data_IF_067675678736
#
_entry.id   IF_067675678736
#
_cell.length_a   1.000
_cell.length_b   1.000
_cell.length_c   1.000
_cell.angle_alpha   90.00
_cell.angle_beta   90.00
_cell.angle_gamma   90.00
#
_symmetry.space_group_name_H-M   'P 1'
#
loop_
_entity.id
_entity.type
_entity.pdbx_description
1 polymer ?
#
# COMPACT_ATOMS: atom_id res chain seq x y z
N UNK A 1 3.89 -14.82 -2.68
CA UNK A 1 4.46 -13.33 -3.33
C UNK A 1 5.81 -13.66 -3.67
N UNK A 2 6.27 -13.62 -4.72
CA UNK A 2 8.16 -13.62 -5.06
C UNK A 2 8.91 -12.68 -4.00
N UNK A 3 10.05 -13.22 -3.90
CA UNK A 3 10.93 -12.33 -2.87
C UNK A 3 11.32 -11.07 -3.33
N UNK A 4 11.03 -10.11 -3.05
CA UNK A 4 11.96 -8.54 -3.00
C UNK A 4 12.52 -8.36 -1.93
N UNK A 5 13.39 -7.49 -2.08
CA UNK A 5 14.72 -7.10 -0.75
C UNK A 5 13.23 -5.81 -0.21
N UNK A 6 13.69 -5.83 1.78
CA UNK A 6 13.34 -4.97 2.25
C UNK A 6 13.21 -3.65 1.77
N UNK A 7 13.94 -3.02 1.52
CA UNK A 7 14.08 -1.43 0.59
C UNK A 7 13.25 -1.50 -0.43
N UNK A 8 12.76 -2.33 -1.14
CA UNK A 8 11.70 -2.59 -2.34
C UNK A 8 10.69 -2.43 -1.71
N UNK A 9 10.23 -3.35 -0.89
CA UNK A 9 8.75 -3.56 -0.39
C UNK A 9 8.62 -2.13 0.81
N UNK A 10 9.36 -1.68 1.51
CA UNK A 10 8.84 -0.32 1.91
C UNK A 10 8.74 0.80 0.87
N UNK A 11 9.44 1.04 0.12
CA UNK A 11 9.14 1.63 -1.26
C UNK A 11 7.74 1.56 -1.58
N UNK A 12 7.58 0.07 -2.10
CA UNK A 12 6.29 -0.44 -2.69
C UNK A 12 5.09 0.13 -1.74
N UNK A 13 5.39 0.16 -0.44
CA UNK A 13 4.24 0.36 0.53
C UNK A 13 3.73 1.97 0.43
N UNK A 14 5.06 2.88 0.84
CA UNK A 14 4.75 4.27 -0.08
C UNK A 14 4.00 4.70 -0.68
N UNK A 15 4.52 3.80 -1.67
CA UNK A 15 3.83 4.30 -2.84
C UNK A 15 2.21 4.16 -3.45
N UNK A 16 2.54 2.86 -3.03
CA UNK A 16 0.87 1.63 -2.77
C UNK A 16 -0.06 3.00 -2.10
N UNK A 17 0.20 3.74 -0.96
CA UNK A 17 -0.31 4.23 0.24
C UNK A 17 -0.89 5.81 -0.34
N UNK A 18 0.40 6.36 -1.12
CA UNK A 18 0.28 7.92 -1.76
C UNK A 18 -1.12 7.64 -2.99
N UNK A 19 -0.32 6.45 -3.44
CA UNK A 19 -1.24 6.41 -4.95
C UNK A 19 -2.88 6.02 -4.06
N UNK A 20 -3.15 5.57 -3.61
CA UNK A 20 -4.49 5.32 -2.85
C UNK A 20 -5.27 5.87 -1.92
N UNK A 21 -4.05 7.27 -1.69
CA UNK A 21 -4.52 8.69 -1.00
C UNK A 21 -4.90 9.18 -1.75
N UNK A 22 -4.82 9.58 -3.07
CA UNK A 22 -4.78 9.70 -4.92
C UNK A 22 -6.62 9.54 -5.04
N UNK A 23 -5.98 8.18 -5.10
CA UNK A 23 -7.74 7.40 -5.68
C UNK A 23 -8.36 7.57 -5.17
N UNK A 24 -8.72 7.55 -3.57
CA UNK A 24 -9.96 7.66 -2.84
C UNK A 24 -10.23 9.14 -2.81
N UNK A 25 -9.11 9.85 -3.29
CA UNK A 25 -9.63 12.12 -3.16
C UNK A 25 -10.48 11.95 -4.70
N UNK A 26 -9.73 11.42 -5.91
CA UNK A 26 -10.70 11.30 -6.94
C UNK A 26 -12.01 10.72 -6.77
N UNK A 27 -11.94 10.13 -6.59
CA UNK A 27 -13.85 8.63 -6.03
C UNK A 27 -14.26 9.99 -5.59
N UNK A 28 -14.22 10.61 -4.84
CA UNK A 28 -14.66 11.82 -4.09
C UNK A 28 -15.87 12.61 -5.20
N UNK A 29 -15.14 13.20 -6.16
CA UNK A 29 -15.70 13.99 -7.04
C UNK A 29 -16.42 13.56 -7.45
N UNK A 30 -17.96 14.50 -7.72
CA UNK A 30 -18.96 14.29 -8.24
C UNK A 30 -19.28 13.89 -9.58
N UNK A 31 -18.01 13.95 -10.75
CA UNK A 31 -18.08 13.50 -11.82
C UNK A 31 -16.77 12.12 -12.04
N UNK A 32 -16.48 11.48 -10.41
CA UNK A 32 -15.80 10.38 -10.86
C UNK A 32 -15.88 9.53 -11.59
N UNK A 33 -15.44 8.75 -12.24
CA UNK A 33 -15.67 7.62 -13.15
C UNK A 33 -16.18 6.18 -12.22
N UNK A 34 -16.85 5.35 -12.83
CA UNK A 34 -17.22 3.99 -11.99
C UNK A 34 -16.39 3.20 -12.16
N UNK A 35 -15.29 2.95 -12.60
CA UNK A 35 -14.26 2.17 -12.77
C UNK A 35 -13.11 2.47 -12.06
N UNK A 36 -13.03 3.95 -11.16
CA UNK A 36 -12.23 4.51 -10.28
C UNK A 36 -12.07 3.54 -9.03
N UNK A 37 -13.67 3.33 -8.70
CA UNK A 37 -14.02 2.56 -7.43
C UNK A 37 -13.41 0.61 -7.53
N UNK A 38 -13.62 0.52 -8.65
CA UNK A 38 -12.82 -0.92 -8.80
C UNK A 38 -11.29 -0.80 -8.50
N UNK A 39 -10.59 0.34 -9.39
CA UNK A 39 -9.76 0.38 -9.36
C UNK A 39 -9.22 0.82 -7.74
N UNK A 40 -9.31 1.90 -6.98
CA UNK A 40 -9.38 1.88 -5.46
C UNK A 40 -9.22 0.03 -4.93
N UNK A 41 -10.25 -0.34 -5.21
CA UNK A 41 -10.72 -1.84 -4.50
C UNK A 41 -8.76 -3.02 -4.89
N UNK A 42 -9.05 -3.10 -5.98
CA UNK A 42 -7.56 -3.15 -6.18
C UNK A 42 -6.13 -3.11 -5.70
N UNK A 43 -5.95 -1.43 -5.51
CA UNK A 43 -5.43 -1.13 -4.48
C UNK A 43 -4.98 -1.32 -3.03
N UNK A 44 -6.42 -1.50 -2.95
CA UNK A 44 -6.49 -1.60 -1.53
C UNK A 44 -5.66 -3.25 -1.32
N UNK A 45 -6.15 -4.35 -1.84
CA UNK A 45 -6.11 -5.51 -2.03
C UNK A 45 -4.30 -6.23 -2.05
N UNK A 46 -3.52 -4.69 -2.94
CA UNK A 46 -2.23 -4.70 -3.12
C UNK A 46 -1.87 -4.08 -2.27
N UNK A 47 -2.14 -3.09 -1.15
CA UNK A 47 -1.45 -2.64 -0.05
C UNK A 47 -1.82 -3.88 1.24
N UNK A 48 -3.02 -4.69 1.22
CA UNK A 48 -2.92 -5.51 2.08
C UNK A 48 -2.15 -6.49 2.05
N UNK A 49 -1.65 -7.45 0.86
CA UNK A 49 -0.63 -7.70 0.40
C UNK A 49 1.10 -7.24 1.13
N UNK A 50 1.08 -6.34 0.89
CA UNK A 50 2.08 -5.75 1.87
C UNK A 50 2.36 -5.98 2.59
N UNK A 51 1.22 -5.21 3.33
CA UNK A 51 1.23 -5.43 4.83
C UNK A 51 1.65 -6.57 5.46
N UNK A 52 0.48 -7.73 4.71
CA UNK A 52 1.41 -9.13 5.38
C UNK A 52 2.74 -9.94 5.42
N UNK A 53 2.87 -9.40 4.00
CA UNK A 53 4.45 -9.66 4.18
C UNK A 53 5.40 -8.72 4.82
N UNK A 54 5.21 -7.54 4.98
CA UNK A 54 5.78 -6.41 5.99
C UNK A 54 5.91 -7.01 7.30
N UNK A 55 4.38 -7.62 7.98
CA UNK A 55 4.94 -8.15 8.76
C UNK A 55 5.03 -9.63 9.10
N UNK A 56 5.45 -9.94 8.32
CA UNK A 56 6.06 -11.89 8.09
C UNK A 56 8.06 -10.75 8.46
N UNK A 57 7.82 -10.08 7.84
CA UNK A 57 9.24 -9.44 7.66
C UNK A 57 9.71 -9.13 8.87
N UNK A 58 8.93 -8.45 9.39
CA UNK A 58 9.38 -7.74 11.06
C UNK A 58 9.79 -8.66 12.04
N UNK A 59 9.00 -9.56 12.27
CA UNK A 59 9.32 -10.84 12.44
C UNK A 59 11.20 -11.25 12.85
N UNK A 60 11.76 -11.27 12.00
CA UNK A 60 12.57 -11.38 11.18
C UNK A 60 14.08 -10.46 11.51
N UNK A 61 13.24 -9.39 11.27
CA UNK A 61 14.62 -8.17 11.05
C UNK A 61 14.62 -6.85 12.19
N UNK A 62 15.68 -6.94 12.41
CA UNK A 62 15.76 -5.69 13.74
C UNK A 62 15.62 -4.40 13.02
N UNK A 63 15.26 -3.11 13.75
CA UNK A 63 15.26 -2.14 13.37
C UNK A 63 14.33 -1.74 11.87
N UNK A 64 13.31 -2.35 12.04
CA UNK A 64 12.00 -2.00 10.92
C UNK A 64 11.29 -1.08 11.34
N UNK A 65 11.35 -0.05 10.61
CA UNK A 65 10.09 1.18 11.14
C UNK A 65 8.66 0.36 11.25
N UNK A 66 7.71 1.26 12.01
CA UNK A 66 6.23 0.58 12.16
C UNK A 66 5.60 0.77 11.08
N UNK A 67 4.90 -0.09 10.12
CA UNK A 67 4.00 -0.02 9.48
C UNK A 67 3.19 0.92 9.05
N UNK A 68 2.80 1.88 10.48
CA UNK A 68 2.30 2.93 10.04
C UNK A 68 2.52 4.43 10.32
N UNK A 69 4.23 4.17 10.33
CA UNK A 69 5.00 5.42 9.51
C UNK A 69 5.73 5.34 7.77
N UNK A 70 5.19 4.12 8.05
CA UNK A 70 5.19 4.19 6.33
C UNK A 70 3.76 4.76 5.99
N UNK A 71 3.10 4.79 6.49
CA UNK A 71 1.64 4.90 5.89
C UNK A 71 1.47 6.72 5.81
N UNK A 72 1.99 7.32 6.37
CA UNK A 72 1.69 8.83 6.57
C UNK A 72 2.10 9.35 5.81
#
# INVERSE_FOLDING_TARGET
>A
MPEISVNTMVIAIQAVSQQLRGLRAEAQEDDAPPELDQLVEEWEAAADDLEAAYNTASRAILNLPPYDELMA
#
